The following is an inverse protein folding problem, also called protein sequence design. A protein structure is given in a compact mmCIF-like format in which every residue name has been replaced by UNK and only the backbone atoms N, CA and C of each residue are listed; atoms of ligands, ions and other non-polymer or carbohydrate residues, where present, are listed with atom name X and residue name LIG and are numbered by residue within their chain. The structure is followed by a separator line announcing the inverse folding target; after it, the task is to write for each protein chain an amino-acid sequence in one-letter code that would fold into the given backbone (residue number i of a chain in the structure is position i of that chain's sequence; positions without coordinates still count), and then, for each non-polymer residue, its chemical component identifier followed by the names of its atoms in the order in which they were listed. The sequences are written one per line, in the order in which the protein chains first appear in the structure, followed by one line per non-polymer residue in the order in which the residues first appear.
data_IF_105226499931
#
_entry.id   IF_105226499931
#
_cell.length_a   1.000
_cell.length_b   1.000
_cell.length_c   1.000
_cell.angle_alpha   90.00
_cell.angle_beta   90.00
_cell.angle_gamma   90.00
#
_symmetry.space_group_name_H-M   'P 1'
#
loop_
_entity.id
_entity.type
_entity.pdbx_description
1 polymer ?
#
# COMPACT_ATOMS: atom_id res chain seq x y z
N UNK A 1 5.64 -19.96 -9.62
CA UNK A 1 5.79 -19.07 -8.10
C UNK A 1 4.83 -17.86 -9.46
N UNK A 2 5.73 -16.76 -10.77
CA UNK A 2 5.23 -15.60 -11.08
C UNK A 2 3.88 -15.51 -11.12
N UNK A 3 2.96 -16.81 -11.94
CA UNK A 3 1.76 -16.29 -11.38
C UNK A 3 1.04 -16.47 -10.44
N UNK A 4 1.08 -16.91 -9.32
CA UNK A 4 0.77 -16.65 -8.24
C UNK A 4 0.84 -15.49 -7.36
N UNK A 5 2.10 -15.35 -7.75
CA UNK A 5 2.47 -13.73 -6.98
C UNK A 5 1.63 -12.82 -7.29
N UNK A 6 1.50 -12.33 -8.97
CA UNK A 6 0.46 -11.87 -9.86
C UNK A 6 -0.42 -11.67 -9.49
N UNK A 7 -1.23 -12.81 -8.66
CA UNK A 7 -2.58 -13.04 -8.52
C UNK A 7 -2.77 -12.53 -6.98
N UNK A 8 -1.74 -12.85 -6.28
CA UNK A 8 -1.75 -12.10 -4.78
C UNK A 8 -1.60 -10.49 -5.16
N UNK A 9 -1.00 -10.21 -5.92
CA UNK A 9 -0.56 -8.61 -5.72
C UNK A 9 -1.70 -7.88 -6.33
N UNK A 10 -2.63 -8.37 -7.41
CA UNK A 10 -3.67 -7.94 -8.12
C UNK A 10 -5.03 -7.65 -7.38
N UNK A 11 -5.36 -9.02 -6.50
CA UNK A 11 -6.43 -9.15 -5.34
C UNK A 11 -6.32 -8.20 -4.06
N UNK A 12 -4.66 -7.77 -3.79
CA UNK A 12 -4.79 -7.02 -2.80
C UNK A 12 -4.91 -5.67 -3.21
N UNK A 13 -4.40 -4.94 -4.11
CA UNK A 13 -5.13 -4.11 -5.22
C UNK A 13 -5.98 -3.97 -5.29
N UNK A 14 -6.70 -4.61 -5.47
CA UNK A 14 -8.62 -4.73 -6.04
C UNK A 14 -9.20 -4.25 -4.43
N UNK A 15 -8.85 -4.91 -3.42
CA UNK A 15 -9.36 -4.88 -1.98
C UNK A 15 -8.78 -3.48 -1.32
N UNK A 16 -7.85 -3.27 -1.79
CA UNK A 16 -7.38 -1.95 -1.22
C UNK A 16 -7.84 -0.41 -1.88
N UNK A 17 -8.18 -0.53 -3.18
CA UNK A 17 -8.62 0.37 -4.17
C UNK A 17 -10.20 0.21 -4.21
N UNK A 18 -11.08 -0.49 -3.62
CA UNK A 18 -12.38 -0.64 -3.35
C UNK A 18 -12.26 -0.11 -2.53
N UNK A 19 -11.68 -0.57 -1.27
CA UNK A 19 -12.11 -0.35 0.19
C UNK A 19 -11.98 1.19 0.26
N UNK A 20 -10.61 2.01 -0.39
CA UNK A 20 -10.33 3.46 -0.11
C UNK A 20 -11.81 4.20 -1.05
N UNK A 21 -12.21 4.11 -1.92
CA UNK A 21 -13.17 3.54 -3.00
C UNK A 21 -14.36 4.01 -2.31
N UNK A 22 -15.08 3.18 -1.79
CA UNK A 22 -16.36 2.91 -0.90
C UNK A 22 -15.71 4.24 0.51
N UNK A 23 -14.75 4.14 1.11
CA UNK A 23 -14.85 5.28 2.39
C UNK A 23 -14.80 6.69 1.98
N UNK A 24 -14.11 7.25 0.61
CA UNK A 24 -14.03 8.16 0.16
C UNK A 24 -15.43 8.50 -0.33
N UNK A 25 -16.73 7.43 -0.48
CA UNK A 25 -17.83 7.95 -1.17
C UNK A 25 -19.30 8.01 -0.15
N UNK A 26 -18.51 7.35 0.75
CA UNK A 26 -19.75 6.77 1.61
C UNK A 26 -19.43 7.57 3.31
N UNK A 27 -18.61 8.06 3.73
CA UNK A 27 -18.08 8.75 4.85
C UNK A 27 -17.53 10.22 4.67
N UNK A 28 -18.05 10.87 5.57
CA UNK A 28 -17.28 12.33 5.63
C UNK A 28 -15.67 12.00 6.61
N UNK A 29 -14.82 13.18 6.41
CA UNK A 29 -13.07 13.16 7.05
C UNK A 29 -13.59 13.03 8.48
N UNK A 30 -12.86 12.60 9.23
CA UNK A 30 -13.08 12.46 10.12
C UNK A 30 -14.45 11.97 11.07
N UNK A 31 -15.36 10.99 10.08
CA UNK A 31 -16.02 10.53 10.44
C UNK A 31 -15.94 9.10 10.87
N UNK A 32 -16.19 8.45 11.77
CA UNK A 32 -16.18 6.84 12.65
C UNK A 32 -17.38 5.94 12.52
N UNK A 33 -17.31 4.98 11.57
CA UNK A 33 -18.04 3.89 11.47
C UNK A 33 -17.81 2.86 12.38
N UNK A 34 -18.25 2.76 13.33
CA UNK A 34 -18.22 1.40 14.06
C UNK A 34 -18.78 -0.14 13.78
N UNK A 35 -17.84 -0.58 13.29
CA UNK A 35 -17.47 -2.48 12.77
C UNK A 35 -18.20 -3.28 13.96
N UNK A 36 -17.15 -2.90 15.01
CA UNK A 36 -17.50 -3.82 16.41
C UNK A 36 -17.19 -3.22 17.84
N UNK A 37 -18.45 -2.88 18.02
CA UNK A 37 -18.67 -1.68 19.16
C UNK A 37 -17.71 -0.74 19.00
N UNK A 38 -16.51 -0.42 20.12
CA UNK A 38 -16.03 0.22 19.89
C UNK A 38 -13.98 0.07 20.04
N UNK A 39 -14.19 -1.50 19.97
CA UNK A 39 -12.52 -1.84 19.21
C UNK A 39 -12.67 -1.88 18.09
N UNK A 40 -13.43 -2.19 17.18
CA UNK A 40 -12.80 -1.59 15.52
C UNK A 40 -13.64 -1.00 15.18
N UNK A 41 -13.33 0.38 14.22
CA UNK A 41 -14.20 1.33 13.93
C UNK A 41 -13.20 1.26 12.50
N UNK A 42 -13.79 1.72 11.45
CA UNK A 42 -13.20 2.49 10.23
C UNK A 42 -13.27 3.94 10.82
N UNK A 43 -12.05 4.64 11.11
CA UNK A 43 -11.83 6.40 10.87
C UNK A 43 -11.46 6.84 10.08
N UNK A 44 -12.34 7.44 8.94
CA UNK A 44 -11.77 8.44 7.24
C UNK A 44 -10.78 9.58 7.85
N UNK A 45 -9.40 9.11 7.78
CA UNK A 45 -8.50 10.49 7.57
C UNK A 45 -7.55 10.07 6.03
N UNK A 46 -6.85 11.04 6.01
CA UNK A 46 -6.40 11.50 4.64
C UNK A 46 -4.59 11.62 5.55
N UNK A 47 -4.01 10.80 4.50
CA UNK A 47 -2.66 10.98 4.62
C UNK A 47 -1.91 11.58 3.59
N UNK A 48 -1.18 13.23 3.59
CA UNK A 48 -0.69 13.33 3.12
C UNK A 48 1.02 12.70 2.50
N UNK A 49 1.15 11.39 3.23
CA UNK A 49 2.19 10.89 2.84
C UNK A 49 3.66 10.73 3.76
N UNK A 50 3.12 11.22 5.25
CA UNK A 50 4.08 11.12 6.24
C UNK A 50 3.20 10.49 7.33
N UNK A 51 4.75 9.03 7.73
CA UNK A 51 3.88 8.25 9.17
C UNK A 51 4.63 9.05 9.89
N UNK A 52 3.88 9.41 10.93
CA UNK A 52 3.89 9.51 12.49
C UNK A 52 3.64 11.12 12.36
N UNK A 53 3.23 11.34 11.39
CA UNK A 53 3.05 13.12 11.73
C UNK A 53 4.28 13.94 11.31
N UNK A 54 5.23 13.34 11.03
CA UNK A 54 6.52 14.07 10.67
C UNK A 54 6.36 15.05 9.05
N UNK A 55 6.75 15.97 9.43
CA UNK A 55 6.32 16.73 8.04
C UNK A 55 8.11 17.03 7.51
N UNK A 56 8.34 16.44 6.89
CA UNK A 56 9.72 16.88 6.09
C UNK A 56 9.50 17.98 4.96
N UNK A 57 10.18 19.09 5.74
CA UNK A 57 10.55 20.40 4.75
C UNK A 57 9.58 20.82 4.04
N UNK A 58 8.51 20.73 4.27
CA UNK A 58 7.18 21.55 3.45
C UNK A 58 6.89 20.46 2.05
N UNK A 59 6.62 21.13 0.85
CA UNK A 59 6.34 20.96 -0.10
C UNK A 59 7.38 19.87 -1.03
N UNK A 60 8.73 20.48 -0.69
CA UNK A 60 10.03 19.45 -1.22
C UNK A 60 9.85 18.20 -0.92
N UNK A 61 9.74 18.33 0.61
CA UNK A 61 9.93 16.48 1.51
C UNK A 61 8.33 16.09 0.47
N UNK A 62 7.29 16.49 0.34
CA UNK A 62 6.31 15.77 -0.26
C UNK A 62 6.71 15.26 -1.56
N UNK A 63 7.57 15.44 -2.66
CA UNK A 63 8.34 15.44 -4.07
C UNK A 63 9.03 14.11 -3.51
N UNK A 64 10.00 15.03 -2.80
CA UNK A 64 11.29 13.43 -2.51
C UNK A 64 10.63 12.65 -1.75
N UNK A 65 9.33 12.19 -1.44
CA UNK A 65 8.78 11.14 -0.40
C UNK A 65 8.45 10.10 -1.65
N UNK A 66 7.31 11.04 -2.75
CA UNK A 66 6.82 10.22 -3.47
C UNK A 66 7.88 10.07 -4.77
N UNK A 67 9.03 10.46 -4.99
CA UNK A 67 10.01 9.72 -5.45
C UNK A 67 10.53 8.63 -5.07
N UNK A 68 10.88 8.81 -4.03
CA UNK A 68 11.74 7.58 -3.20
C UNK A 68 10.53 6.34 -3.45
N UNK A 69 9.44 6.91 -3.10
CA UNK A 69 8.47 5.84 -2.72
C UNK A 69 8.60 4.69 -4.53
N UNK A 70 8.89 5.80 -5.47
CA UNK A 70 8.58 5.09 -6.89
C UNK A 70 9.65 4.79 -7.43
N UNK A 71 11.05 4.79 -6.92
CA UNK A 71 12.08 4.17 -6.67
C UNK A 71 12.33 2.47 -5.98
N UNK A 72 11.97 2.51 -4.69
CA UNK A 72 11.18 1.95 -3.83
C UNK A 72 10.85 0.82 -4.07
N UNK A 73 9.30 0.66 -4.84
CA UNK A 73 8.46 0.14 -5.29
C UNK A 73 9.20 -0.74 -6.92
N UNK A 74 10.17 0.49 -7.46
CA UNK A 74 10.91 -0.39 -8.61
C UNK A 74 11.87 -1.44 -8.05
N UNK A 75 12.46 -1.01 -6.98
CA UNK A 75 13.46 -1.84 -6.37
C UNK A 75 13.17 -3.78 -5.99
N UNK A 76 11.78 -3.10 -5.46
CA UNK A 76 11.22 -4.41 -4.57
C UNK A 76 10.88 -5.35 -5.76
N UNK A 77 9.96 -4.88 -6.43
CA UNK A 77 9.36 -5.26 -8.02
C UNK A 77 10.63 -6.34 -8.86
N UNK A 78 11.57 -5.85 -9.21
CA UNK A 78 13.20 -5.79 -9.36
C UNK A 78 13.57 -6.85 -8.48
N UNK A 79 13.48 -6.97 -7.11
CA UNK A 79 13.93 -8.22 -6.13
C UNK A 79 13.12 -9.09 -6.68
N UNK A 80 11.69 -9.18 -6.56
CA UNK A 80 10.82 -9.70 -6.22
C UNK A 80 11.23 -10.98 -7.67
N UNK A 81 11.42 -10.27 -8.92
CA UNK A 81 11.58 -10.51 -10.25
C UNK A 81 12.94 -11.68 -9.82
N UNK A 82 13.74 -11.46 -9.22
CA UNK A 82 15.00 -11.92 -8.71
C UNK A 82 14.69 -12.87 -8.08
N UNK A 83 14.01 -13.43 -7.32
CA UNK A 83 13.71 -14.57 -5.86
C UNK A 83 13.00 -15.60 -6.81
N UNK A 84 11.85 -14.93 -7.71
CA UNK A 84 10.88 -16.03 -8.64
C UNK A 84 11.56 -16.44 -9.30
N UNK A 85 13.28 -15.72 -10.36
CA UNK A 85 14.09 -16.61 -11.31
C UNK A 85 14.95 -17.44 -10.47
N UNK A 86 15.71 -17.34 -9.42
CA UNK A 86 16.67 -17.81 -8.55
C UNK A 86 15.05 -19.17 -7.49
N UNK A 87 13.97 -19.28 -7.15
CA UNK A 87 13.67 -20.26 -7.07
C UNK A 87 13.49 -20.03 -5.20
N UNK A 88 13.28 -18.60 -4.92
CA UNK A 88 13.58 -18.66 -3.43
C UNK A 88 12.29 -19.70 -2.82
N UNK A 89 12.30 -19.52 -1.67
CA UNK A 89 11.10 -19.94 -0.34
C UNK A 89 10.04 -19.59 -0.98
N UNK A 90 8.58 -20.07 -1.17
CA UNK A 90 7.57 -19.59 -1.25
C UNK A 90 6.86 -18.81 -0.17
N UNK A 91 7.26 -19.01 0.99
CA UNK A 91 7.08 -17.94 1.92
C UNK A 91 7.43 -16.51 1.52
N UNK A 92 8.96 -16.51 1.50
CA UNK A 92 9.72 -15.39 1.11
C UNK A 92 8.86 -14.75 -0.31
N UNK A 93 8.80 -15.32 -1.32
CA UNK A 93 7.63 -15.16 -1.98
C UNK A 93 6.53 -14.00 -2.17
N UNK A 94 5.99 -14.80 -0.81
CA UNK A 94 4.59 -14.35 -1.14
C UNK A 94 4.29 -13.13 0.18
N UNK A 95 5.45 -12.89 0.96
CA UNK A 95 5.73 -11.56 1.80
C UNK A 95 6.27 -10.88 1.31
N UNK A 96 7.02 -10.79 0.21
CA UNK A 96 7.68 -9.55 -0.58
C UNK A 96 6.78 -9.59 -1.71
N UNK A 97 5.54 -10.10 -2.37
CA UNK A 97 4.64 -10.16 -2.74
C UNK A 97 3.31 -9.16 -2.30
N UNK A 98 3.17 -9.20 -0.97
CA UNK A 98 2.55 -8.38 -0.16
C UNK A 98 2.87 -6.75 -0.08
N UNK A 99 4.37 -6.56 0.60
CA UNK A 99 4.59 -5.75 0.49
C UNK A 99 5.03 -5.13 -0.61
N UNK A 100 5.13 -5.55 -2.07
CA UNK A 100 5.16 -4.69 -2.97
C UNK A 100 3.62 -4.32 -3.23
N UNK A 101 2.80 -5.24 -3.28
CA UNK A 101 1.53 -5.15 -3.32
C UNK A 101 0.82 -3.56 -2.87
N UNK A 102 0.96 -3.36 -1.27
CA UNK A 102 0.73 -2.62 -0.34
C UNK A 102 1.66 -1.08 -0.91
N UNK A 103 2.93 -1.37 -1.25
CA UNK A 103 3.73 -0.29 -1.71
C UNK A 103 2.73 0.55 -3.01
N UNK A 104 2.67 -0.15 -3.65
CA UNK A 104 2.08 -0.01 -5.10
C UNK A 104 0.96 0.69 -4.92
N UNK A 105 -0.44 0.00 -4.68
CA UNK A 105 -0.78 0.29 -3.74
C UNK A 105 -1.16 2.21 -3.28
N UNK A 106 -0.59 2.28 -2.15
CA UNK A 106 -0.35 3.21 -1.47
C UNK A 106 0.46 4.92 -2.93
N UNK A 107 1.10 3.92 -3.76
CA UNK A 107 1.78 5.22 -4.83
C UNK A 107 0.26 5.61 -5.94
N UNK A 108 -1.08 4.73 -6.16
CA UNK A 108 -1.88 5.10 -6.91
C UNK A 108 -2.61 6.27 -6.16
N UNK A 109 -2.65 6.35 -5.21
CA UNK A 109 -3.62 7.29 -4.28
C UNK A 109 -2.75 8.69 -3.91
N UNK A 110 -1.65 8.65 -4.28
CA UNK A 110 -0.82 9.76 -3.77
C UNK A 110 -0.44 11.11 -5.00
#
# INVERSE_FOLDING_TARGET
MLKKSLIIIFLIILVDQVLKFWIKTHMYIGEEYHVLGNWFLIHFTENYGMAFGIQLAGGFGKIFLSIFRILAVGAIGYYLFTLIGKKANTGLIISISLIFAGAFGNIIDS
#
